data_IF_351009786847
#
_entry.id   IF_351009786847
#
_cell.length_a   1.000
_cell.length_b   1.000
_cell.length_c   1.000
_cell.angle_alpha   90.00
_cell.angle_beta   90.00
_cell.angle_gamma   90.00
#
_symmetry.space_group_name_H-M   'P 1'
#
loop_
_entity.id
_entity.type
_entity.pdbx_description
1 polymer ?
#
# COMPACT_ATOMS: atom_id res chain seq x y z
N UNK A 1 4.83 -7.42 12.70
CA UNK A 1 5.36 -7.57 11.64
C UNK A 1 6.80 -8.09 11.58
N UNK A 2 6.98 -9.19 12.82
CA UNK A 2 7.78 -9.62 13.38
C UNK A 2 8.27 -10.69 12.96
N UNK A 3 7.33 -11.82 12.56
CA UNK A 3 7.54 -12.98 11.27
C UNK A 3 8.08 -12.61 10.46
N UNK A 4 7.69 -12.09 9.45
CA UNK A 4 8.51 -11.17 8.26
C UNK A 4 9.39 -10.74 8.29
N UNK A 5 10.41 -10.07 9.46
CA UNK A 5 11.37 -9.39 10.07
C UNK A 5 12.26 -10.80 10.11
N UNK A 6 11.46 -11.65 10.90
CA UNK A 6 12.48 -13.48 10.93
C UNK A 6 12.58 -14.27 9.92
N UNK A 7 11.62 -14.21 8.88
CA UNK A 7 12.20 -14.81 7.88
C UNK A 7 12.60 -13.99 6.93
N UNK A 8 12.93 -12.45 6.58
CA UNK A 8 13.94 -12.03 6.10
C UNK A 8 14.75 -12.09 6.94
N UNK A 9 15.43 -11.66 8.37
CA UNK A 9 16.47 -12.27 9.01
C UNK A 9 17.41 -13.12 8.39
N UNK A 10 16.56 -14.39 8.38
CA UNK A 10 17.02 -16.12 8.46
C UNK A 10 17.56 -16.21 7.25
N UNK A 11 16.79 -15.47 5.77
CA UNK A 11 17.04 -16.11 4.67
C UNK A 11 17.82 -15.19 3.77
N UNK A 12 18.00 -13.65 4.24
CA UNK A 12 18.32 -13.09 3.78
C UNK A 12 19.36 -11.97 4.38
N UNK A 13 18.63 -11.25 5.83
CA UNK A 13 19.35 -10.02 6.38
C UNK A 13 20.35 -10.69 7.14
N UNK A 14 20.43 -11.40 7.84
CA UNK A 14 21.59 -11.94 8.57
C UNK A 14 23.07 -11.92 7.79
N UNK A 15 22.65 -12.72 6.36
CA UNK A 15 23.99 -12.57 5.38
C UNK A 15 24.43 -11.53 4.59
N UNK A 16 22.75 -10.55 4.26
CA UNK A 16 23.67 -9.52 4.11
C UNK A 16 24.06 -8.64 5.15
N UNK A 17 24.10 -8.19 6.49
CA UNK A 17 24.38 -7.82 7.26
C UNK A 17 25.60 -8.18 8.02
N UNK A 18 25.69 -9.56 7.67
CA UNK A 18 27.09 -9.64 8.06
C UNK A 18 28.17 -9.71 7.19
N UNK A 19 27.99 -9.46 6.23
CA UNK A 19 29.12 -9.02 4.73
C UNK A 19 29.22 -7.80 4.48
N UNK A 20 28.25 -7.27 4.88
CA UNK A 20 28.29 -5.72 4.42
C UNK A 20 28.74 -4.92 6.23
N UNK A 21 28.28 -5.42 7.04
CA UNK A 21 28.73 -5.20 8.63
C UNK A 21 29.85 -6.35 9.72
N UNK A 22 30.72 -6.83 9.29
CA UNK A 22 31.35 -8.21 10.03
C UNK A 22 31.46 -7.55 11.11
N UNK A 23 31.27 -8.39 12.03
CA UNK A 23 31.49 -8.35 13.53
C UNK A 23 33.19 -7.98 14.09
N UNK A 24 33.82 -8.05 12.76
CA UNK A 24 35.48 -7.91 13.06
C UNK A 24 35.50 -6.49 12.93
N UNK A 25 34.84 -5.65 12.95
CA UNK A 25 35.15 -4.45 11.95
C UNK A 25 34.97 -3.78 13.66
N UNK A 26 34.25 -4.40 14.51
CA UNK A 26 33.94 -3.53 15.94
C UNK A 26 35.27 -3.86 16.68
N UNK A 27 35.95 -4.47 16.55
CA UNK A 27 37.68 -5.23 16.94
C UNK A 27 38.53 -4.06 15.95
N UNK A 28 38.23 -3.53 14.93
CA UNK A 28 39.31 -2.41 14.10
C UNK A 28 39.17 -0.97 14.49
N UNK A 29 38.27 -0.81 14.92
CA UNK A 29 38.05 0.69 15.82
C UNK A 29 38.40 1.18 16.97
N UNK A 30 39.49 1.52 17.23
CA UNK A 30 40.07 2.02 18.39
C UNK A 30 39.80 3.70 18.39
N UNK A 31 38.85 3.70 19.20
CA UNK A 31 38.74 5.36 19.93
C UNK A 31 39.68 5.38 20.91
N UNK A 32 40.04 7.15 20.79
CA UNK A 32 40.75 7.75 21.90
C UNK A 32 40.11 7.48 22.79
N UNK A 33 40.74 7.11 24.48
CA UNK A 33 40.19 7.04 25.71
C UNK A 33 39.94 7.67 26.22
N UNK A 34 38.76 8.72 26.18
CA UNK A 34 38.04 9.74 26.98
C UNK A 34 36.15 8.76 27.17
N UNK A 35 36.28 7.97 27.47
CA UNK A 35 34.50 7.11 27.17
C UNK A 35 34.90 5.65 27.95
N UNK A 36 35.42 5.50 29.41
CA UNK A 36 35.14 4.41 30.18
C UNK A 36 33.47 3.82 29.95
N UNK A 37 33.61 2.83 29.39
CA UNK A 37 32.13 1.96 29.36
C UNK A 37 32.28 0.96 28.60
N UNK A 38 32.76 -0.06 29.06
CA UNK A 38 32.55 -1.57 28.34
C UNK A 38 31.10 -1.88 27.78
N UNK A 39 29.76 -0.96 27.89
CA UNK A 39 28.87 -0.72 27.46
C UNK A 39 28.65 0.34 25.94
N UNK A 40 29.63 0.74 25.90
CA UNK A 40 29.25 2.17 25.06
C UNK A 40 29.94 1.64 23.52
N UNK A 41 30.56 0.81 22.76
CA UNK A 41 30.61 0.28 21.73
C UNK A 41 29.28 -0.28 20.42
N UNK A 42 28.22 -0.93 21.46
CA UNK A 42 26.66 -1.75 21.53
C UNK A 42 25.92 0.11 21.20
N UNK A 43 26.03 0.50 22.01
CA UNK A 43 24.87 1.94 21.94
C UNK A 43 25.61 2.85 21.16
N UNK A 44 26.59 2.73 20.47
CA UNK A 44 27.05 3.65 19.53
C UNK A 44 26.47 3.12 18.41
N UNK A 45 26.60 1.80 18.15
CA UNK A 45 26.40 1.16 16.96
C UNK A 45 24.57 0.69 16.94
N UNK A 46 23.96 1.49 18.28
CA UNK A 46 22.16 1.08 18.23
C UNK A 46 21.97 -0.22 18.67
N UNK A 47 22.88 -0.82 19.46
CA UNK A 47 21.68 -2.10 20.38
C UNK A 47 22.42 -2.44 21.49
N UNK A 48 21.38 -2.02 22.29
CA UNK A 48 21.52 -2.02 23.57
C UNK A 48 22.09 -3.32 24.65
N UNK A 49 21.59 -4.16 24.17
CA UNK A 49 21.94 -5.85 24.50
C UNK A 49 22.33 -6.24 23.50
N UNK A 50 23.38 -7.48 23.85
CA UNK A 50 23.32 -8.82 22.68
C UNK A 50 21.77 -9.28 22.15
N UNK A 51 22.26 -9.71 20.73
CA UNK A 51 20.78 -10.55 20.36
C UNK A 51 20.89 -11.88 20.98
N UNK A 52 19.50 -12.21 21.62
CA UNK A 52 19.26 -13.28 22.09
C UNK A 52 17.57 -14.24 21.47
N UNK A 53 18.37 -15.22 20.77
CA UNK A 53 17.00 -15.42 19.99
C UNK A 53 15.65 -15.69 20.69
N UNK A 54 14.16 -15.27 20.12
CA UNK A 54 13.17 -15.65 20.39
C UNK A 54 12.35 -15.44 19.27
N UNK A 55 11.52 -16.33 19.26
CA UNK A 55 10.50 -17.36 17.87
C UNK A 55 9.43 -15.75 18.13
N UNK A 56 9.80 -15.47 16.71
CA UNK A 56 8.18 -14.19 16.50
C UNK A 56 6.89 -14.75 16.50
N UNK A 57 7.20 -16.32 16.57
CA UNK A 57 5.61 -16.93 16.39
C UNK A 57 5.55 -18.52 16.88
N UNK A 58 4.37 -18.94 17.77
CA UNK A 58 4.46 -20.64 17.96
C UNK A 58 4.14 -21.27 16.85
N UNK A 59 3.20 -20.67 15.58
CA UNK A 59 3.21 -21.30 14.21
C UNK A 59 4.08 -21.71 13.33
N UNK A 60 5.33 -20.91 13.50
CA UNK A 60 6.55 -21.26 12.54
C UNK A 60 7.70 -20.99 13.39
N UNK A 61 8.66 -22.29 13.48
CA UNK A 61 10.12 -22.06 14.02
C UNK A 61 11.13 -21.98 12.71
N UNK A 62 11.61 -20.90 12.67
CA UNK A 62 12.80 -20.78 11.94
C UNK A 62 14.10 -20.89 12.73
N UNK A 63 14.41 -21.73 12.50
CA UNK A 63 16.86 -21.62 13.63
C UNK A 63 17.20 -20.70 12.87
N UNK A 64 18.00 -19.47 13.67
CA UNK A 64 18.69 -18.45 13.27
C UNK A 64 19.53 -19.14 12.21
N UNK A 65 20.02 -18.13 11.57
CA UNK A 65 21.39 -18.66 10.50
C UNK A 65 22.49 -18.56 10.82
N UNK A 66 23.77 -19.14 10.51
CA UNK A 66 24.60 -19.36 11.05
C UNK A 66 25.39 -17.95 11.10
N UNK A 67 24.94 -17.01 10.35
CA UNK A 67 25.32 -15.49 10.43
C UNK A 67 24.61 -14.46 11.17
N UNK A 68 23.40 -15.21 11.85
CA UNK A 68 23.04 -14.42 12.39
C UNK A 68 23.70 -13.46 13.66
N UNK A 69 24.79 -13.94 13.98
CA UNK A 69 25.48 -13.10 15.61
C UNK A 69 26.68 -12.70 14.87
N UNK A 70 27.38 -13.00 13.13
CA UNK A 70 28.75 -12.56 12.74
C UNK A 70 28.38 -10.81 12.72
N UNK A 71 27.73 -10.09 12.66
CA UNK A 71 27.16 -8.48 12.07
C UNK A 71 27.49 -7.43 13.56
N UNK A 72 28.16 -6.60 13.19
CA UNK A 72 28.42 -5.30 14.03
C UNK A 72 26.57 -4.79 14.46
N UNK A 73 25.31 -4.86 13.25
CA UNK A 73 24.42 -4.76 13.85
C UNK A 73 23.26 -6.20 14.04
N UNK A 74 23.22 -6.29 15.26
CA UNK A 74 22.66 -7.69 15.59
C UNK A 74 20.82 -7.46 15.30
N UNK A 75 20.16 -8.82 15.34
CA UNK A 75 18.65 -8.74 14.36
C UNK A 75 17.69 -7.96 15.55
N UNK A 76 18.22 -7.13 16.71
CA UNK A 76 17.52 -6.21 18.00
C UNK A 76 17.80 -4.83 17.78
N UNK A 77 19.22 -5.02 16.84
CA UNK A 77 19.40 -3.59 16.19
C UNK A 77 18.19 -2.19 15.80
N UNK A 78 18.10 -1.35 16.33
CA UNK A 78 17.18 -0.35 15.85
C UNK A 78 17.18 -0.09 14.23
N UNK A 79 18.63 0.47 14.10
CA UNK A 79 18.99 0.29 12.36
C UNK A 79 19.12 -0.61 11.55
N UNK A 80 19.09 -2.12 11.60
CA UNK A 80 18.89 -3.05 11.32
C UNK A 80 17.46 -3.20 10.93
N UNK A 81 16.77 -3.41 11.96
CA UNK A 81 15.41 -3.33 11.91
C UNK A 81 14.75 -2.76 11.25
N UNK A 82 14.83 -0.93 11.37
CA UNK A 82 14.35 -0.09 10.20
C UNK A 82 14.84 0.13 8.58
N UNK A 83 16.03 -0.81 8.53
CA UNK A 83 16.94 -0.90 7.26
C UNK A 83 16.11 -2.25 6.70
N UNK A 84 15.87 -3.32 7.65
CA UNK A 84 15.00 -4.10 7.00
C UNK A 84 13.90 -4.08 6.74
N UNK A 85 13.14 -3.63 7.16
CA UNK A 85 11.74 -2.93 7.08
C UNK A 85 11.61 -2.21 6.17
N UNK A 86 12.43 -0.80 6.15
CA UNK A 86 12.20 -0.19 4.58
C UNK A 86 12.45 -0.97 3.37
N UNK A 87 13.37 -2.14 3.51
CA UNK A 87 13.51 -3.32 2.27
C UNK A 87 12.85 -4.04 2.09
N UNK A 88 12.46 -4.83 3.44
CA UNK A 88 10.82 -5.44 2.99
C UNK A 88 9.57 -5.13 2.11
N UNK A 89 9.31 -4.07 3.18
CA UNK A 89 8.38 -2.96 2.77
C UNK A 89 8.20 -2.92 1.20
N UNK A 90 9.72 -2.24 0.25
CA UNK A 90 10.02 -1.64 -0.43
C UNK A 90 10.16 -2.95 -1.54
N UNK A 91 10.53 -3.61 -1.50
CA UNK A 91 10.97 -4.68 -2.39
C UNK A 91 9.64 -5.67 -2.44
N UNK A 92 8.69 -5.84 -1.32
CA UNK A 92 7.43 -6.25 -1.25
C UNK A 92 6.57 -5.80 -1.65
N UNK A 93 5.99 -4.69 -1.60
CA UNK A 93 5.50 -3.77 -2.44
C UNK A 93 5.86 -4.24 -4.14
N UNK A 94 6.98 -3.79 -4.39
CA UNK A 94 7.03 -4.04 -5.78
C UNK A 94 6.95 -5.46 -6.77
N UNK A 95 7.11 -6.74 -5.87
CA UNK A 95 6.73 -7.86 -5.81
C UNK A 95 5.49 -8.37 -6.32
N UNK A 96 4.24 -7.36 -5.31
CA UNK A 96 3.30 -7.89 -5.19
C UNK A 96 2.06 -7.11 -6.25
N UNK A 97 3.07 -5.41 -6.74
CA UNK A 97 2.82 -4.81 -7.59
C UNK A 97 2.41 -5.38 -9.04
N UNK A 98 4.12 -5.93 -9.38
CA UNK A 98 4.34 -6.85 -10.48
C UNK A 98 4.02 -7.47 -10.55
N UNK A 99 3.74 -8.41 -10.10
CA UNK A 99 3.12 -9.78 -10.30
C UNK A 99 1.18 -9.79 -10.09
N UNK A 100 0.75 -9.03 -9.68
CA UNK A 100 -1.10 -8.96 -9.11
C UNK A 100 -1.37 -8.18 -10.31
N UNK A 101 -0.39 -6.78 -10.92
CA UNK A 101 -0.91 -5.84 -11.68
C UNK A 101 -0.34 -6.41 -13.05
N UNK A 102 0.58 -7.46 -13.43
CA UNK A 102 0.56 -7.62 -14.84
C UNK A 102 -0.41 -9.00 -15.12
N UNK A 103 -0.47 -10.04 -14.07
CA UNK A 103 -1.76 -10.99 -13.85
C UNK A 103 -2.79 -10.23 -14.20
N UNK A 104 -3.30 -9.34 -13.46
CA UNK A 104 -4.50 -8.21 -14.02
C UNK A 104 -4.30 -7.88 -15.39
N UNK A 105 -3.71 -7.36 -15.86
CA UNK A 105 -2.91 -6.99 -16.95
C UNK A 105 -3.18 -7.77 -18.56
N UNK A 106 -2.80 -8.80 -17.73
CA UNK A 106 -2.42 -10.52 -18.72
C UNK A 106 -3.97 -10.72 -19.08
N UNK A 107 -4.77 -11.50 -17.94
CA UNK A 107 -5.80 -11.91 -18.24
C UNK A 107 -7.34 -11.39 -17.73
N UNK A 108 -7.38 -10.16 -16.95
CA UNK A 108 -8.48 -9.44 -16.73
C UNK A 108 -8.83 -8.18 -17.34
N UNK A 109 -7.92 -7.38 -17.46
CA UNK A 109 -7.86 -6.00 -18.02
C UNK A 109 -8.23 -6.00 -19.30
N UNK A 110 -9.35 -5.06 -20.00
CA UNK A 110 -9.62 -5.35 -21.02
C UNK A 110 -9.26 -4.53 -22.13
N UNK A 111 -8.50 -4.68 -23.07
CA UNK A 111 -7.53 -4.22 -23.89
C UNK A 111 -8.30 -3.18 -25.17
N UNK A 112 -9.38 -3.01 -24.94
CA UNK A 112 -10.21 -1.97 -25.83
C UNK A 112 -10.14 -1.02 -25.22
N UNK A 113 -10.03 -0.64 -23.51
CA UNK A 113 -9.91 0.41 -22.77
C UNK A 113 -8.50 1.19 -23.42
N UNK A 114 -8.17 0.38 -24.25
CA UNK A 114 -6.64 1.71 -25.12
C UNK A 114 -7.36 2.46 -26.27
N UNK A 115 -8.33 2.46 -26.58
CA UNK A 115 -9.29 3.27 -27.70
C UNK A 115 -10.58 4.11 -26.81
N UNK A 116 -10.76 4.11 -25.44
CA UNK A 116 -10.88 5.33 -25.06
C UNK A 116 -10.72 6.68 -25.36
N UNK A 117 -11.50 7.34 -25.35
CA UNK A 117 -11.00 8.94 -25.56
C UNK A 117 -10.33 9.32 -25.02
N UNK A 118 -10.41 9.38 -23.22
CA UNK A 118 -9.81 9.62 -22.44
C UNK A 118 -8.18 8.76 -22.09
N UNK A 119 -8.13 8.30 -22.59
CA UNK A 119 -6.62 7.28 -22.17
C UNK A 119 -5.75 7.89 -22.82
N UNK A 120 -4.43 7.88 -21.82
CA UNK A 120 -3.27 9.11 -21.98
C UNK A 120 -1.99 8.51 -23.26
N UNK A 121 -1.62 9.04 -23.87
CA UNK A 121 -0.68 8.99 -24.00
C UNK A 121 0.67 8.12 -23.29
N UNK A 122 1.29 6.63 -23.98
CA UNK A 122 1.92 5.85 -23.35
C UNK A 122 1.71 5.87 -21.34
N UNK A 123 0.32 5.43 -21.28
CA UNK A 123 -0.16 5.30 -20.11
C UNK A 123 0.40 4.67 -19.11
N UNK A 124 0.60 3.22 -19.67
CA UNK A 124 1.31 2.16 -18.79
C UNK A 124 2.28 2.52 -18.15
N UNK A 125 3.26 3.21 -19.17
CA UNK A 125 4.92 3.63 -18.91
C UNK A 125 4.81 4.51 -17.98
N UNK A 126 3.55 5.20 -17.76
CA UNK A 126 4.02 7.00 -16.94
C UNK A 126 3.19 6.35 -15.60
N UNK A 127 2.57 5.27 -15.90
CA UNK A 127 1.78 4.40 -14.22
C UNK A 127 2.94 3.79 -13.92
N UNK A 128 3.68 3.11 -14.19
CA UNK A 128 4.58 2.18 -13.63
C UNK A 128 5.89 3.14 -13.07
N UNK A 129 5.98 4.01 -14.00
CA UNK A 129 7.12 5.24 -13.44
C UNK A 129 6.79 6.05 -12.14
N UNK A 130 5.54 6.49 -12.34
CA UNK A 130 4.83 6.95 -10.94
C UNK A 130 4.71 5.84 -9.75
N UNK A 131 4.24 4.68 -10.13
CA UNK A 131 4.87 3.92 -8.67
C UNK A 131 5.93 3.52 -8.21
N UNK A 132 6.79 3.08 -9.18
CA UNK A 132 8.58 2.96 -8.70
C UNK A 132 8.54 4.59 -8.33
N UNK A 133 8.51 5.84 -8.79
CA UNK A 133 8.71 6.64 -8.00
C UNK A 133 8.19 6.92 -6.52
N UNK A 134 7.05 6.36 -6.19
CA UNK A 134 6.30 6.60 -5.11
C UNK A 134 6.57 5.50 -4.02
N UNK A 135 7.11 4.36 -4.44
CA UNK A 135 7.01 3.22 -3.43
C UNK A 135 8.38 3.54 -2.58
N UNK A 136 9.37 3.45 -2.50
CA UNK A 136 10.79 3.83 -1.77
C UNK A 136 10.01 4.94 -0.84
N UNK A 137 9.89 6.19 -0.93
CA UNK A 137 9.06 7.22 -0.14
C UNK A 137 7.94 6.49 1.12
N UNK A 138 7.26 5.97 0.47
CA UNK A 138 6.22 4.86 1.02
C UNK A 138 6.57 3.97 2.27
N UNK A 139 7.52 3.24 1.37
CA UNK A 139 8.14 2.06 2.09
C UNK A 139 8.87 2.85 3.56
N UNK A 140 9.80 4.02 3.33
CA UNK A 140 10.04 4.82 4.42
C UNK A 140 9.38 5.55 5.50
N UNK A 141 8.37 6.05 4.92
CA UNK A 141 7.18 6.67 6.00
C UNK A 141 6.71 5.38 6.56
N UNK A 142 6.78 4.25 5.99
CA UNK A 142 6.23 2.84 7.01
C UNK A 142 6.79 2.35 8.02
N UNK A 143 7.89 1.83 7.38
CA UNK A 143 9.21 1.49 7.94
C UNK A 143 9.16 1.52 9.76
N UNK A 144 9.06 2.98 10.21
CA UNK A 144 8.90 3.43 11.84
C UNK A 144 7.70 2.40 12.51
N UNK A 145 6.76 1.93 11.85
CA UNK A 145 5.02 2.02 12.37
C UNK A 145 5.62 0.23 13.09
N UNK A 146 6.50 -0.57 11.49
CA UNK A 146 6.88 -1.69 12.02
C UNK A 146 8.16 -2.08 12.51
N UNK A 147 9.05 -0.73 12.83
CA UNK A 147 10.06 -0.98 13.88
C UNK A 147 9.01 -0.66 15.69
N UNK A 148 8.63 0.07 15.31
CA UNK A 148 7.43 -0.19 17.16
C UNK A 148 7.13 -0.88 17.60
N UNK A 149 6.13 -1.84 16.04
CA UNK A 149 5.89 -3.10 16.21
C UNK A 149 6.24 -4.03 17.22
N UNK A 150 7.51 -4.15 16.47
CA UNK A 150 8.44 -5.36 17.01
C UNK A 150 9.26 -4.97 18.31
N UNK A 151 8.98 -3.54 18.72
CA UNK A 151 9.55 -3.04 19.94
C UNK A 151 8.58 -3.25 20.76
N UNK A 152 7.48 -3.58 20.62
CA UNK A 152 6.46 -4.30 21.94
C UNK A 152 5.68 -3.19 22.00
N UNK A 153 5.48 -2.21 21.19
CA UNK A 153 4.35 -0.85 21.44
C UNK A 153 3.07 -0.90 20.55
N UNK A 154 2.94 -2.01 19.79
CA UNK A 154 1.91 -2.53 19.62
C UNK A 154 0.80 -3.48 19.80
N UNK A 155 -0.11 -3.99 19.68
CA UNK A 155 -1.02 -4.86 20.47
C UNK A 155 -1.13 -6.21 20.05
N UNK A 156 -0.02 -6.64 19.56
CA UNK A 156 -0.06 -7.83 19.12
C UNK A 156 0.10 -9.13 19.01
N UNK A 157 -1.08 -10.14 19.42
CA UNK A 157 -0.88 -11.62 20.00
C UNK A 157 -1.12 -12.40 18.98
N UNK A 158 0.01 -13.60 19.40
CA UNK A 158 0.42 -14.57 18.41
C UNK A 158 -1.01 -16.17 18.09
N UNK A 159 -1.96 -16.37 19.39
CA UNK A 159 -2.39 -17.50 19.01
C UNK A 159 -3.69 -16.94 19.38
N UNK A 160 -4.68 -18.02 19.36
CA UNK A 160 -6.04 -17.56 19.91
C UNK A 160 -6.26 -17.61 21.18
N UNK A 161 -5.89 -18.57 21.62
CA UNK A 161 -5.63 -18.86 23.26
C UNK A 161 -4.94 -17.24 24.20
N UNK A 162 -3.91 -16.20 23.32
CA UNK A 162 -3.88 -15.69 23.77
C UNK A 162 -5.40 -14.05 23.70
N UNK A 163 -6.01 -14.34 22.61
CA UNK A 163 -7.31 -13.21 22.28
C UNK A 163 -7.64 -12.54 23.22
N UNK A 164 -8.35 -11.21 23.18
CA UNK A 164 -9.07 -10.62 24.70
C UNK A 164 -10.02 -11.04 24.91
N UNK A 165 -10.63 -11.59 24.35
CA UNK A 165 -12.36 -12.57 24.45
C UNK A 165 -12.66 -13.31 23.54
N UNK A 166 -13.27 -14.63 23.95
CA UNK A 166 -13.55 -15.75 22.70
C UNK A 166 -14.17 -15.33 21.40
N UNK A 167 -13.57 -15.71 20.67
CA UNK A 167 -14.31 -15.13 19.20
C UNK A 167 -13.77 -13.97 18.65
N UNK A 168 -12.78 -13.08 19.09
CA UNK A 168 -12.23 -11.95 19.08
C UNK A 168 -11.32 -12.16 17.70
N UNK A 169 -10.88 -13.15 17.80
CA UNK A 169 -10.14 -13.62 16.88
C UNK A 169 -10.46 -13.88 15.23
N UNK A 170 -11.99 -14.09 15.22
CA UNK A 170 -12.58 -13.64 14.21
C UNK A 170 -13.58 -12.54 13.97
N UNK A 171 -13.77 -11.80 14.66
CA UNK A 171 -14.69 -10.50 14.65
C UNK A 171 -13.13 -9.39 14.27
N UNK A 172 -12.47 -9.45 14.68
CA UNK A 172 -10.64 -8.69 14.37
C UNK A 172 -11.13 -8.20 12.76
N UNK A 173 -11.53 -9.10 11.92
CA UNK A 173 -10.90 -8.64 10.61
C UNK A 173 -12.71 -8.23 9.92
N UNK A 174 -13.82 -7.97 10.32
CA UNK A 174 -14.89 -7.21 10.09
C UNK A 174 -14.55 -5.38 10.64
N UNK A 175 -14.02 -5.90 12.22
CA UNK A 175 -13.70 -4.65 13.33
C UNK A 175 -12.77 -3.81 11.70
N UNK A 176 -11.33 -4.14 11.68
CA UNK A 176 -10.36 -4.06 10.89
C UNK A 176 -10.77 -3.32 9.43
N UNK A 177 -11.51 -4.02 8.70
CA UNK A 177 -12.15 -3.66 7.69
C UNK A 177 -13.24 -2.15 8.02
N UNK A 178 -13.72 -2.15 9.10
CA UNK A 178 -14.53 -1.15 9.55
C UNK A 178 -14.22 -0.28 9.80
N UNK A 179 -12.99 -0.13 10.62
CA UNK A 179 -11.93 0.99 11.22
C UNK A 179 -11.13 1.28 9.96
N UNK A 180 -11.02 1.07 9.44
CA UNK A 180 -9.79 1.38 7.98
C UNK A 180 -10.54 1.68 7.22
N UNK A 181 -11.78 1.30 6.66
CA UNK A 181 -12.57 1.87 5.63
C UNK A 181 -13.30 3.25 6.14
N UNK A 182 -13.43 3.47 7.29
CA UNK A 182 -13.71 4.31 7.89
C UNK A 182 -12.70 5.93 7.78
N UNK A 183 -11.34 5.48 8.37
CA UNK A 183 -10.66 6.11 8.18
C UNK A 183 -10.24 7.02 6.96
N UNK A 184 -10.03 5.76 6.08
CA UNK A 184 -9.59 6.16 4.41
C UNK A 184 -10.54 6.97 3.77
N UNK A 185 -11.70 6.80 4.26
CA UNK A 185 -12.81 7.58 3.91
C UNK A 185 -12.84 8.72 3.53
N UNK A 186 -12.62 9.38 5.10
CA UNK A 186 -12.29 10.77 5.20
C UNK A 186 -10.93 11.35 4.49
N UNK A 187 -9.76 10.48 5.42
CA UNK A 187 -8.53 11.21 3.92
C UNK A 187 -8.66 11.26 3.06
N UNK A 188 -9.19 10.19 2.09
CA UNK A 188 -9.39 10.21 0.69
C UNK A 188 -10.22 11.06 0.25
N UNK A 189 -11.30 11.64 1.07
CA UNK A 189 -12.09 13.05 0.86
C UNK A 189 -11.62 13.73 1.04
N UNK A 190 -10.31 14.11 2.25
CA UNK A 190 -9.53 15.05 2.72
C UNK A 190 -8.61 16.24 1.32
N UNK A 191 -7.94 14.69 0.47
CA UNK A 191 -7.17 14.87 -0.73
C UNK A 191 -7.82 15.38 -1.45
N UNK A 192 -9.21 15.30 -2.11
CA UNK A 192 -10.15 15.91 -2.72
C UNK A 192 -10.21 17.63 -2.55
N UNK A 193 -9.79 18.19 -0.76
CA UNK A 193 -10.12 19.60 -0.63
C UNK A 193 -9.29 20.27 -1.48
N UNK A 194 -9.68 21.15 -2.32
CA UNK A 194 -9.10 21.90 -3.13
C UNK A 194 -7.66 22.72 -2.83
N UNK A 195 -7.45 22.50 -2.00
CA UNK A 195 -5.68 23.09 -0.67
C UNK A 195 -5.24 21.63 -1.28
N UNK A 196 -5.29 20.72 -1.63
CA UNK A 196 -4.50 19.35 -1.09
C UNK A 196 -4.75 18.79 -2.73
N UNK A 197 -5.28 18.64 -3.17
CA UNK A 197 -5.97 17.83 -4.76
C UNK A 197 -4.49 18.26 -5.67
N UNK A 198 -4.46 19.34 -5.60
CA UNK A 198 -3.80 19.33 -7.14
C UNK A 198 -2.24 18.98 -6.71
N UNK A 199 -1.80 19.18 -5.96
CA UNK A 199 -0.46 18.80 -5.45
C UNK A 199 -0.42 17.22 -4.87
N UNK A 200 -1.19 16.62 -3.78
CA UNK A 200 -0.96 15.09 -3.99
C UNK A 200 -1.86 14.05 -4.21
N UNK A 201 -3.18 14.54 -4.72
CA UNK A 201 -4.13 13.37 -5.59
C UNK A 201 -4.39 13.48 -6.79
N UNK A 202 -4.60 14.51 -7.60
CA UNK A 202 -4.38 15.25 -8.95
C UNK A 202 -3.32 14.33 -9.45
N UNK A 203 -1.92 13.69 -9.09
CA UNK A 203 -1.32 12.60 -9.88
C UNK A 203 -2.12 11.85 -9.90
N UNK A 204 -2.95 11.19 -9.42
CA UNK A 204 -3.25 9.67 -9.04
C UNK A 204 -4.58 9.81 -10.38
N UNK A 205 -5.16 11.16 -10.32
CA UNK A 205 -6.45 11.08 -10.62
C UNK A 205 -6.40 11.49 -12.37
N UNK A 206 -5.07 11.69 -12.94
CA UNK A 206 -5.10 12.08 -14.42
C UNK A 206 -5.06 10.55 -15.23
N UNK A 207 -4.90 9.65 -14.86
CA UNK A 207 -5.46 8.12 -14.98
C UNK A 207 -6.64 8.15 -14.98
N UNK A 208 -7.55 8.94 -16.22
CA UNK A 208 -8.96 9.03 -15.90
C UNK A 208 -10.06 7.78 -16.28
N UNK A 209 -9.29 6.81 -17.04
CA UNK A 209 -9.23 5.62 -17.41
C UNK A 209 -8.19 4.41 -17.06
N UNK A 210 -7.99 4.06 -15.56
CA UNK A 210 -6.82 3.67 -15.18
C UNK A 210 -6.50 2.18 -15.69
N UNK A 211 -5.46 1.90 -15.66
CA UNK A 211 -4.64 -0.01 -15.84
C UNK A 211 -4.48 -0.46 -14.46
N UNK A 212 -4.79 -1.40 -14.20
CA UNK A 212 -4.03 -2.10 -12.75
C UNK A 212 -2.93 -1.74 -12.65
N UNK A 213 -2.08 -1.57 -13.36
CA UNK A 213 -0.65 -0.42 -13.16
C UNK A 213 -0.84 0.96 -12.55
N UNK A 214 -2.11 1.78 -12.26
CA UNK A 214 -2.39 3.16 -12.32
C UNK A 214 -2.65 2.84 -10.49
N UNK A 215 -2.74 1.20 -9.70
CA UNK A 215 -3.27 1.29 -8.61
C UNK A 215 -2.32 1.95 -7.62
N UNK A 216 -0.71 1.81 -7.72
CA UNK A 216 0.17 2.50 -7.20
C UNK A 216 0.93 3.43 -7.74
N UNK A 217 0.26 4.24 -9.00
CA UNK A 217 0.49 5.34 -9.27
C UNK A 217 0.29 6.60 -8.30
N UNK A 218 0.58 6.79 -7.03
CA UNK A 218 -0.18 8.00 -6.60
C UNK A 218 1.17 9.09 -5.96
N UNK A 219 0.92 10.11 -5.88
CA UNK A 219 1.73 10.78 -4.89
C UNK A 219 2.49 10.32 -3.71
N UNK A 220 3.65 9.95 -3.09
CA UNK A 220 3.93 9.28 -2.04
C UNK A 220 2.98 9.09 -0.53
N UNK A 221 2.60 10.88 -0.13
CA UNK A 221 1.89 10.95 0.62
C UNK A 221 0.57 10.56 0.56
N UNK A 222 0.20 10.60 -0.67
CA UNK A 222 -1.15 10.09 -0.99
C UNK A 222 -1.25 8.73 -0.75
N UNK A 223 -0.70 7.65 -1.14
CA UNK A 223 -0.42 6.37 -0.81
C UNK A 223 -0.75 6.39 0.59
N UNK A 224 0.51 6.83 0.84
CA UNK A 224 0.87 6.72 2.23
C UNK A 224 0.09 7.26 3.66
N UNK A 225 -0.56 8.22 3.20
CA UNK A 225 -1.65 8.48 4.32
C UNK A 225 -2.76 7.60 4.15
N UNK A 226 -3.26 7.07 3.45
CA UNK A 226 -4.65 6.39 2.67
C UNK A 226 -3.55 4.71 3.72
N UNK A 227 -2.86 4.78 3.26
CA UNK A 227 -2.09 2.91 4.39
C UNK A 227 -2.08 3.61 5.78
N UNK A 228 -2.10 4.45 6.55
CA UNK A 228 -2.02 5.04 7.63
C UNK A 228 -2.84 3.86 8.78
N UNK A 229 -4.38 3.74 8.63
CA UNK A 229 -5.11 3.48 9.33
C UNK A 229 -5.12 1.98 9.05
N UNK A 230 -4.76 1.20 8.50
CA UNK A 230 -4.15 0.04 8.75
C UNK A 230 -2.66 -0.28 9.43
N UNK A 231 -1.66 0.60 9.80
CA UNK A 231 -0.72 0.64 10.78
C UNK A 231 -1.40 0.96 12.06
N UNK A 232 -2.10 2.33 12.15
CA UNK A 232 -2.47 2.49 13.71
C UNK A 232 -3.00 1.72 14.34
N UNK A 233 -4.02 0.78 13.66
CA UNK A 233 -4.68 -0.43 14.44
C UNK A 233 -4.45 -1.44 14.90
N UNK A 234 -3.50 -1.59 14.98
CA UNK A 234 -2.82 -2.55 15.83
C UNK A 234 -2.01 -1.70 17.43
N UNK A 235 -1.88 -0.60 16.96
CA UNK A 235 -1.58 0.05 18.30
C UNK A 235 -2.67 0.70 19.36
N UNK A 236 -3.98 0.49 18.69
CA UNK A 236 -5.25 0.96 19.44
C UNK A 236 -5.86 -0.37 19.28
N UNK A 237 -5.99 -1.38 19.04
CA UNK A 237 -6.58 -2.41 19.23
C UNK A 237 -5.81 -4.11 19.09
N UNK A 238 -5.87 -4.87 19.70
CA UNK A 238 -5.39 -5.73 19.68
C UNK A 238 -6.13 -6.50 18.17
N UNK A 239 -4.20 -7.16 17.52
CA UNK A 239 -4.63 -7.63 16.02
C UNK A 239 -3.77 -9.00 16.03
N UNK A 240 -4.23 -9.93 15.60
CA UNK A 240 -3.62 -11.28 15.64
C UNK A 240 -2.43 -11.19 14.48
N UNK A 241 -0.94 -11.89 14.82
CA UNK A 241 -0.18 -11.40 13.92
C UNK A 241 -0.27 -11.81 12.72
N UNK A 242 -0.47 -13.53 12.66
CA UNK A 242 -0.94 -13.90 10.93
C UNK A 242 -2.02 -12.95 10.51
N UNK A 243 -2.94 -12.56 11.37
CA UNK A 243 -4.44 -12.07 10.59
C UNK A 243 -3.84 -10.53 10.21
N UNK A 244 -2.99 -10.32 10.32
CA UNK A 244 -2.21 -8.79 10.13
C UNK A 244 -1.87 -9.11 8.98
N UNK A 245 -0.79 -9.82 8.98
CA UNK A 245 0.21 -10.43 7.53
C UNK A 245 -0.94 -10.86 6.49
N UNK A 246 -1.86 -11.28 6.70
CA UNK A 246 -2.95 -11.79 5.59
C UNK A 246 -4.02 -10.72 5.29
N UNK A 247 -3.80 -9.41 6.22
CA UNK A 247 -4.78 -7.93 5.86
C UNK A 247 -3.92 -7.16 5.27
N UNK A 248 -2.50 -7.23 5.08
CA UNK A 248 -1.92 -6.64 4.76
C UNK A 248 -1.71 -7.04 3.01
N UNK A 249 -1.58 -8.27 3.11
CA UNK A 249 -2.02 -9.04 1.74
C UNK A 249 -3.17 -8.49 1.01
N UNK A 250 -3.73 -8.44 1.67
CA UNK A 250 -5.12 -8.79 0.94
C UNK A 250 -5.48 -7.13 0.55
N UNK A 251 -4.96 -6.17 1.26
CA UNK A 251 -5.40 -4.84 0.74
C UNK A 251 -4.45 -4.29 -0.53
N UNK A 252 -3.07 -4.98 -0.74
CA UNK A 252 -2.77 -4.67 -1.76
C UNK A 252 -3.08 -5.28 -3.04
N UNK A 253 -3.31 -6.64 -3.06
CA UNK A 253 -4.69 -7.12 -3.96
C UNK A 253 -5.61 -6.07 -3.81
N UNK A 254 -6.57 -5.91 -2.80
CA UNK A 254 -7.43 -5.34 -3.08
C UNK A 254 -7.62 -3.75 -3.93
N UNK A 255 -6.27 -3.26 -3.86
CA UNK A 255 -5.97 -1.90 -4.49
C UNK A 255 -5.52 -2.11 -5.91
N UNK A 256 -5.13 -3.41 -6.23
CA UNK A 256 -5.09 -3.29 -7.84
C UNK A 256 -6.47 -3.73 -8.45
N UNK A 257 -7.47 -4.27 -7.42
CA UNK A 257 -8.87 -5.26 -7.70
C UNK A 257 -9.80 -3.87 -8.42
N UNK A 258 -9.77 -2.79 -7.76
CA UNK A 258 -10.11 -1.46 -7.83
C UNK A 258 -9.88 -0.74 -9.23
N UNK A 259 -8.92 -1.35 -9.73
CA UNK A 259 -8.25 -0.32 -10.96
C UNK A 259 -8.24 -1.01 -12.19
N UNK A 260 -8.79 -2.26 -11.82
CA UNK A 260 -8.61 -3.29 -13.47
C UNK A 260 -9.39 -3.14 -14.04
N UNK A 261 -10.67 -2.35 -14.10
CA UNK A 261 -11.90 -2.16 -14.79
C UNK A 261 -13.02 -3.49 -15.11
N UNK A 262 -12.65 -4.26 -14.22
CA UNK A 262 -13.72 -5.29 -14.52
C UNK A 262 -14.49 -4.81 -13.10
N UNK A 263 -15.49 -5.10 -13.91
CA UNK A 263 -17.24 -4.68 -13.26
C UNK A 263 -17.75 -5.44 -12.48
N UNK A 264 -17.26 -6.60 -11.98
CA UNK A 264 -17.82 -7.78 -11.35
C UNK A 264 -18.69 -7.73 -10.72
N UNK A 265 -17.98 -6.67 -9.71
CA UNK A 265 -19.36 -6.47 -8.04
C UNK A 265 -20.53 -5.67 -8.37
N UNK A 266 -21.47 -6.10 -9.11
CA UNK A 266 -22.57 -5.53 -9.00
C UNK A 266 -23.37 -5.02 -7.46
N UNK A 267 -22.56 -4.15 -6.43
CA UNK A 267 -22.84 -4.47 -4.86
C UNK A 267 -23.36 -3.48 -4.78
N UNK A 268 -24.27 -3.11 -3.81
CA UNK A 268 -24.91 -2.04 -3.19
C UNK A 268 -24.20 -1.48 -2.38
N UNK A 269 -23.41 -2.73 -1.55
CA UNK A 269 -22.09 -2.73 -0.52
C UNK A 269 -21.07 -1.97 -0.81
N UNK A 270 -20.37 -3.26 -1.49
CA UNK A 270 -19.09 -3.28 -2.00
C UNK A 270 -18.67 -2.19 -2.79
N UNK A 271 -17.99 -1.54 -2.32
CA UNK A 271 -17.08 -0.18 -3.57
C UNK A 271 -15.81 -0.92 -4.23
N UNK A 272 -16.32 -1.52 -5.39
CA UNK A 272 -15.47 -1.90 -6.16
C UNK A 272 -15.19 -1.38 -7.01
N UNK A 273 -14.35 -2.41 -8.72
CA UNK A 273 -14.10 -1.69 -9.73
C UNK A 273 -14.59 -0.29 -10.25
N UNK A 274 -16.00 -0.81 -10.34
CA UNK A 274 -17.58 0.07 -11.18
C UNK A 274 -17.59 1.31 -10.29
N UNK A 275 -17.66 1.34 -9.21
CA UNK A 275 -17.39 2.38 -7.95
C UNK A 275 -16.46 3.29 -8.41
N UNK A 276 -15.13 3.06 -8.04
CA UNK A 276 -13.88 3.42 -8.64
C UNK A 276 -13.79 3.95 -9.45
N UNK A 277 -13.64 3.78 -10.87
CA UNK A 277 -13.74 3.81 -12.11
C UNK A 277 -14.48 5.44 -12.08
N UNK A 278 -16.07 5.36 -11.47
CA UNK A 278 -16.94 6.08 -11.42
C UNK A 278 -16.22 7.50 -10.93
N UNK A 279 -15.23 6.89 -9.81
CA UNK A 279 -14.47 7.99 -9.05
C UNK A 279 -13.46 8.83 -10.02
N UNK A 280 -12.66 8.11 -10.50
CA UNK A 280 -12.01 8.52 -11.91
C UNK A 280 -12.50 8.94 -12.57
N UNK A 281 -13.33 9.16 -13.35
CA UNK A 281 -13.95 9.78 -13.97
C UNK A 281 -14.76 10.89 -13.57
N UNK A 282 -15.75 11.12 -12.36
CA UNK A 282 -16.39 12.57 -11.89
C UNK A 282 -15.57 13.14 -10.76
N UNK A 283 -14.50 12.63 -9.75
CA UNK A 283 -13.71 12.93 -8.75
C UNK A 283 -14.40 13.03 -7.20
N UNK A 284 -15.80 13.83 -7.79
CA UNK A 284 -16.38 13.93 -6.13
C UNK A 284 -17.27 12.90 -5.97
N UNK A 285 -17.26 11.45 -6.12
CA UNK A 285 -18.15 10.47 -5.84
C UNK A 285 -17.16 9.19 -5.54
N UNK A 286 -17.86 8.23 -4.39
CA UNK A 286 -17.01 6.99 -4.35
C UNK A 286 -15.89 7.16 -3.47
N UNK A 287 -15.52 7.56 -2.40
CA UNK A 287 -14.40 7.80 -1.46
C UNK A 287 -14.21 6.81 -1.01
N UNK A 288 -14.54 5.51 -0.78
CA UNK A 288 -14.90 4.53 0.09
C UNK A 288 -13.27 3.48 -0.25
N UNK A 289 -13.27 3.00 0.33
CA UNK A 289 -11.90 1.53 0.08
C UNK A 289 -12.67 0.58 -0.15
N UNK A 290 -13.48 0.41 0.86
CA UNK A 290 -14.41 -1.18 0.74
C UNK A 290 -15.65 -1.12 0.35
N UNK A 291 -16.58 -0.01 1.22
CA UNK A 291 -17.37 -0.11 1.25
C UNK A 291 -17.98 1.25 0.47
N UNK A 292 -19.65 1.08 0.28
CA UNK A 292 -20.10 2.24 0.06
C UNK A 292 -20.62 2.73 1.27
N UNK A 293 -20.54 2.27 2.09
CA UNK A 293 -21.34 2.77 3.69
C UNK A 293 -21.05 3.94 3.74
N UNK A 294 -19.86 4.65 4.03
CA UNK A 294 -19.45 5.98 4.52
C UNK A 294 -19.62 6.86 3.29
N UNK A 295 -19.54 6.36 2.15
CA UNK A 295 -20.47 7.30 0.84
C UNK A 295 -21.63 7.57 0.63
N UNK A 296 -22.49 6.70 1.43
CA UNK A 296 -23.71 6.94 1.70
C UNK A 296 -24.20 8.16 2.84
N UNK A 297 -23.47 7.57 3.67
CA UNK A 297 -23.78 8.24 5.17
C UNK A 297 -22.97 9.65 4.68
N UNK A 298 -22.33 9.98 3.63
CA UNK A 298 -21.19 11.32 3.35
C UNK A 298 -22.46 11.72 2.74
N UNK A 299 -22.51 11.29 1.83
CA UNK A 299 -23.73 12.22 0.69
C UNK A 299 -23.02 12.45 -0.91
N UNK A 300 -21.85 11.49 -0.82
CA UNK A 300 -20.94 11.08 -1.62
C UNK A 300 -20.68 10.39 -2.75
N UNK A 301 -22.11 9.34 -2.88
CA UNK A 301 -22.47 8.25 -3.26
C UNK A 301 -23.09 8.13 -4.55
N UNK A 302 -22.48 7.45 -5.50
CA UNK A 302 -23.20 7.77 -6.93
C UNK A 302 -22.81 6.32 -7.49
N UNK A 303 -24.41 6.05 -8.03
CA UNK A 303 -24.22 4.52 -8.22
C UNK A 303 -23.53 3.95 -9.31
N UNK A 304 -22.78 3.51 -10.22
CA UNK A 304 -22.39 2.75 -11.43
C UNK A 304 -23.06 2.85 -11.86
N UNK A 305 -23.05 2.86 -13.57
CA UNK A 305 -23.90 3.17 -14.65
C UNK A 305 -24.54 1.33 -14.50
N UNK A 306 -25.47 1.15 -15.19
CA UNK A 306 -25.50 -0.40 -15.40
C UNK A 306 -24.58 -0.52 -16.80
N UNK A 307 -24.84 0.18 -17.81
CA UNK A 307 -23.99 -0.25 -19.21
C UNK A 307 -22.31 -0.68 -18.46
N UNK A 308 -21.72 -0.48 -17.21
CA UNK A 308 -20.49 -0.79 -16.99
C UNK A 308 -20.11 -2.50 -17.00
N UNK A 309 -21.74 -2.56 -16.35
CA UNK A 309 -22.05 -4.50 -15.70
C UNK A 309 -21.66 -5.29 -16.80
N UNK A 310 -22.25 -4.60 -17.85
CA UNK A 310 -22.21 -5.37 -19.53
C UNK A 310 -21.76 -5.75 -20.37
N UNK A 311 -20.32 -6.52 -20.81
CA UNK A 311 -19.77 -6.71 -21.50
C UNK A 311 -19.81 -6.21 -23.26
N UNK A 312 -21.29 -6.21 -23.33
CA UNK A 312 -21.45 -5.65 -24.68
C UNK A 312 -21.24 -4.28 -24.82
N UNK A 313 -21.67 -3.63 -23.64
CA UNK A 313 -21.71 -1.99 -23.46
C UNK A 313 -20.62 -1.13 -22.55
N UNK A 314 -20.11 -2.34 -22.10
CA UNK A 314 -19.15 -1.15 -20.91
C UNK A 314 -18.15 -0.78 -21.79
N UNK A 315 -17.93 -0.96 -23.19
CA UNK A 315 -16.98 -0.59 -23.64
C UNK A 315 -17.72 0.23 -25.27
N UNK A 316 -18.83 0.01 -25.32
CA UNK A 316 -19.88 1.08 -26.10
C UNK A 316 -19.67 2.36 -26.44
N UNK A 317 -19.06 2.85 -27.64
CA UNK A 317 -19.12 4.45 -28.40
C UNK A 317 -19.81 5.57 -27.44
N UNK A 318 -21.06 4.94 -27.86
CA UNK A 318 -22.20 5.75 -26.68
C UNK A 318 -22.17 6.31 -25.51
N UNK A 319 -21.72 4.78 -24.53
CA UNK A 319 -21.21 5.24 -22.90
C UNK A 319 -20.10 6.22 -22.80
N UNK A 320 -18.75 5.86 -23.56
CA UNK A 320 -18.00 6.45 -23.42
C UNK A 320 -17.89 8.02 -23.89
N UNK A 321 -18.70 8.96 -24.92
CA UNK A 321 -18.66 9.52 -25.21
C UNK A 321 -19.67 10.19 -24.05
N UNK A 322 -20.76 9.95 -23.65
CA UNK A 322 -21.33 9.91 -22.30
C UNK A 322 -20.42 10.34 -21.19
N UNK A 323 -19.42 9.39 -20.80
CA UNK A 323 -18.65 9.53 -19.78
C UNK A 323 -17.79 10.69 -19.94
N UNK A 324 -16.42 11.30 -21.18
CA UNK A 324 -16.19 11.94 -21.57
C UNK A 324 -16.68 12.89 -21.32
N UNK A 325 -18.06 13.66 -21.81
CA UNK A 325 -18.96 14.85 -21.93
C UNK A 325 -19.05 14.96 -20.26
N UNK A 326 -19.56 14.17 -19.61
CA UNK A 326 -19.49 14.30 -17.78
C UNK A 326 -18.84 14.76 -17.53
N UNK A 327 -17.44 14.22 -17.21
CA UNK A 327 -15.91 13.85 -16.80
C UNK A 327 -15.06 15.55 -17.14
N UNK A 328 -15.70 16.15 -18.84
CA UNK A 328 -15.13 17.43 -19.12
C UNK A 328 -15.54 18.45 -18.65
N UNK A 329 -16.95 17.96 -18.34
CA UNK A 329 -17.83 19.28 -17.64
C UNK A 329 -17.04 19.64 -15.81
N UNK A 330 -17.40 18.52 -15.21
CA UNK A 330 -16.16 18.41 -14.37
C UNK A 330 -15.04 18.88 -13.84
N UNK A 331 -14.36 18.18 -14.71
CA UNK A 331 -12.90 18.45 -14.85
C UNK A 331 -12.89 20.32 -14.95
N UNK A 332 -13.74 20.83 -16.08
CA UNK A 332 -13.40 22.32 -15.62
C UNK A 332 -13.92 22.66 -14.23
N UNK A 333 -14.75 22.06 -13.83
CA UNK A 333 -15.06 23.25 -12.54
C UNK A 333 -13.81 22.85 -11.70
N UNK A 334 -13.55 21.94 -11.33
CA UNK A 334 -12.55 20.77 -10.37
C UNK A 334 -10.88 21.44 -10.77
N UNK A 335 -10.11 21.44 -11.81
CA UNK A 335 -9.12 21.77 -12.35
C UNK A 335 -9.01 23.06 -13.62
N UNK A 336 -9.99 23.03 -13.92
CA UNK A 336 -9.78 24.90 -14.73
C UNK A 336 -9.50 24.41 -16.63
N UNK A 337 -8.19 24.31 -16.44
CA UNK A 337 -7.55 23.77 -17.92
C UNK A 337 -7.51 22.25 -17.75
N UNK A 338 -7.86 21.53 -18.91
CA UNK A 338 -7.01 20.04 -18.86
C UNK A 338 -5.67 20.20 -19.51
N UNK A 339 -4.62 19.42 -19.08
CA UNK A 339 -3.51 19.51 -19.23
C UNK A 339 -2.65 18.30 -19.78
N UNK A 340 -3.97 17.02 -19.92
CA UNK A 340 -3.49 15.91 -20.18
C UNK A 340 -3.52 15.70 -21.68
N UNK A 341 -2.45 14.63 -22.19
CA UNK A 341 -2.25 14.67 -24.23
C UNK A 341 -3.02 13.23 -24.02
N UNK A 342 -4.20 13.26 -25.04
CA UNK A 342 -4.83 11.80 -24.99
C UNK A 342 -4.37 11.04 -26.35
N UNK A 343 -4.71 9.59 -26.28
CA UNK A 343 -3.84 8.82 -26.94
C UNK A 343 -4.96 8.94 -28.66
N UNK A 344 -5.93 9.41 -28.56
CA UNK A 344 -7.24 10.25 -29.29
C UNK A 344 -6.98 11.00 -30.11
N UNK A 345 -5.81 11.89 -29.68
CA UNK A 345 -5.21 12.92 -30.63
C UNK A 345 -4.30 13.22 -31.61
N UNK A 346 -3.90 11.68 -31.85
CA UNK A 346 -3.14 11.61 -33.07
C UNK A 346 -4.11 10.87 -34.57
N UNK A 347 -5.47 10.49 -33.75
CA UNK A 347 -6.05 9.99 -34.58
C UNK A 347 -7.11 10.97 -35.59
N UNK A 348 -6.66 11.95 -34.91
CA UNK A 348 -7.31 13.21 -35.47
C UNK A 348 -6.14 13.97 -36.36
N UNK A 349 -4.94 14.09 -36.38
CA UNK A 349 -4.01 14.27 -37.09
C UNK A 349 -3.36 13.65 -38.15
N UNK A 350 -4.22 12.64 -38.34
CA UNK A 350 -3.68 11.90 -39.36
C UNK A 350 -5.10 11.72 -40.35
#
# INVERSE_FOLDING_TARGET
MDIILEIWDTFIGDRLYSSLLPASLSSSVSFPAFVNAANSSLALFGAAEPFVYEQATQMIYLEPSKYAYLSVWPRNNMYRQFTSFFLITWIFGLLVYFVVASLSYVFIWDKTTYNHPKFLKNQIRLEIKQAMGAMPPMALLTAPFFVLEVRGYAKLYDTAAEEPFPFYSLIQFPFFICFTDFFIYWIHRGLHHPRVYKTLHKPHHKWIMPSPYASHAFHPLDGWSQSVPYHVFPFLFPLQKMAYVFLFGFINLWTVFIHDGEYVANSPIVNGAACHTMHHLYFNYNYGQFTTFWDRLGGSYRKPNEELFRRETKMGDKEWQRQAKEMETILKDVEGEDDRSYSSDKKKNL
#
